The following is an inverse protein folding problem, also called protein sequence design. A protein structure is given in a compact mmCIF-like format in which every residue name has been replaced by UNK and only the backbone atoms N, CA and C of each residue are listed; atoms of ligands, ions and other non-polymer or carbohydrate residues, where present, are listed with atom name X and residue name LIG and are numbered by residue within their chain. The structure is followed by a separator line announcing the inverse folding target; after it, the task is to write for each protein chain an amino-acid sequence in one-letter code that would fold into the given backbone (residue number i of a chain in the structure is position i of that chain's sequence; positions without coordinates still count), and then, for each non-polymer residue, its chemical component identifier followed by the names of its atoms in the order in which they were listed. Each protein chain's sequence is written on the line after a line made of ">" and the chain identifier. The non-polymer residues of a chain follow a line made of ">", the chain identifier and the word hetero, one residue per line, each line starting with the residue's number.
data_IF_393366423892
#
_entry.id   IF_393366423892
#
_cell.length_a   1.000
_cell.length_b   1.000
_cell.length_c   1.000
_cell.angle_alpha   90.00
_cell.angle_beta   90.00
_cell.angle_gamma   90.00
#
_symmetry.space_group_name_H-M   'P 1'
#
loop_
_entity.id
_entity.type
_entity.pdbx_description
1 polymer ?
#
# COMPACT_ATOMS: atom_id res chain seq x y z
N UNK A 1 -13.73 13.91 -21.62
CA UNK A 1 -12.40 12.67 -21.48
C UNK A 1 -13.92 11.47 -21.34
N UNK A 2 -13.98 10.53 -21.95
CA UNK A 2 -14.10 9.49 -21.86
C UNK A 2 -13.65 8.18 -20.77
N UNK A 3 -14.27 8.16 -19.55
CA UNK A 3 -13.95 7.22 -18.49
C UNK A 3 -13.66 5.95 -18.83
N UNK A 4 -12.36 5.52 -19.81
CA UNK A 4 -12.16 3.83 -20.31
C UNK A 4 -11.21 3.46 -19.27
N UNK A 5 -12.19 2.50 -18.54
CA UNK A 5 -11.36 1.40 -17.94
C UNK A 5 -9.94 0.56 -18.38
N UNK A 6 -9.00 1.01 -17.18
CA UNK A 6 -7.88 0.50 -17.27
C UNK A 6 -7.55 -0.74 -16.95
N UNK A 7 -6.22 -1.83 -17.54
CA UNK A 7 -6.43 -2.68 -16.37
C UNK A 7 -6.82 -3.43 -15.20
N UNK A 8 -6.03 -2.34 -14.46
CA UNK A 8 -6.27 -2.28 -12.95
C UNK A 8 -7.70 -2.10 -12.21
N UNK A 9 -8.53 -1.88 -13.23
CA UNK A 9 -9.84 -2.08 -12.77
C UNK A 9 -10.40 -4.13 -12.60
N UNK A 10 -9.68 -4.73 -13.53
CA UNK A 10 -10.28 -6.02 -13.27
C UNK A 10 -9.23 -7.00 -12.68
N UNK A 11 -7.88 -6.48 -12.40
CA UNK A 11 -6.70 -7.39 -11.75
C UNK A 11 -6.61 -8.01 -10.77
N UNK A 12 -7.38 -8.37 -10.33
CA UNK A 12 -8.23 -9.20 -9.42
C UNK A 12 -9.02 -10.40 -9.56
N UNK A 13 -9.22 -11.11 -8.71
CA UNK A 13 -10.41 -12.38 -8.34
C UNK A 13 -11.41 -11.31 -7.41
N UNK A 14 -12.61 -11.75 -7.78
CA UNK A 14 -13.80 -12.25 -6.72
C UNK A 14 -13.35 -12.89 -6.19
N UNK A 15 -13.94 -12.68 -4.52
CA UNK A 15 -14.66 -13.58 -3.41
C UNK A 15 -15.50 -14.46 -3.82
N UNK A 16 -16.44 -13.97 -4.62
CA UNK A 16 -17.49 -15.33 -5.15
C UNK A 16 -16.78 -15.48 -6.90
N UNK A 17 -17.50 -16.39 -6.97
CA UNK A 17 -17.43 -17.02 -8.45
C UNK A 17 -17.91 -15.89 -9.31
N UNK A 18 -17.58 -15.68 -10.30
CA UNK A 18 -17.85 -14.79 -11.75
C UNK A 18 -19.66 -14.43 -11.72
N UNK A 19 -19.97 -15.70 -12.15
CA UNK A 19 -21.22 -15.55 -12.20
C UNK A 19 -22.19 -15.50 -11.09
N UNK A 20 -22.01 -15.30 -9.87
CA UNK A 20 -22.47 -15.39 -8.78
C UNK A 20 -22.77 -13.65 -8.54
N UNK A 21 -21.35 -13.14 -8.93
CA UNK A 21 -21.15 -11.72 -9.28
C UNK A 21 -22.22 -10.64 -10.04
N UNK A 22 -22.08 -11.92 -11.45
CA UNK A 22 -22.58 -11.05 -12.08
C UNK A 22 -24.02 -11.53 -11.92
N UNK A 23 -25.00 -12.29 -11.33
CA UNK A 23 -26.04 -12.47 -10.91
C UNK A 23 -26.51 -11.31 -9.95
N UNK A 24 -25.75 -11.20 -8.78
CA UNK A 24 -25.81 -9.85 -8.02
C UNK A 24 -26.00 -8.98 -8.16
N UNK A 25 -24.85 -8.38 -9.03
CA UNK A 25 -24.42 -6.64 -9.72
C UNK A 25 -24.31 -6.58 -10.93
N UNK A 26 -25.11 -7.45 -11.86
CA UNK A 26 -25.00 -6.91 -13.36
C UNK A 26 -23.66 -7.67 -13.79
N UNK A 27 -23.83 -6.92 -15.06
CA UNK A 27 -22.62 -7.16 -16.44
C UNK A 27 -21.18 -6.72 -15.73
N UNK A 28 -20.42 -7.47 -16.10
CA UNK A 28 -18.78 -6.92 -16.17
C UNK A 28 -18.39 -6.26 -16.49
N UNK A 29 -17.79 -4.92 -15.80
CA UNK A 29 -16.93 -4.27 -16.77
C UNK A 29 -15.61 -4.83 -17.57
N UNK A 30 -15.45 -4.44 -18.53
CA UNK A 30 -14.66 -4.56 -19.66
C UNK A 30 -13.77 -3.05 -19.90
N UNK A 31 -12.23 -3.87 -19.94
CA UNK A 31 -11.14 -2.84 -20.00
C UNK A 31 -11.19 -2.39 -21.60
N UNK A 32 -10.62 -1.22 -21.96
CA UNK A 32 -10.74 -0.66 -22.66
C UNK A 32 -12.46 -0.15 -23.37
N UNK A 33 -13.52 0.00 -22.76
CA UNK A 33 -14.96 0.23 -22.63
C UNK A 33 -14.78 1.44 -21.99
N UNK A 34 -15.68 2.19 -22.54
CA UNK A 34 -16.28 3.74 -21.68
C UNK A 34 -17.88 3.10 -21.01
N UNK A 35 -18.83 2.05 -21.10
CA UNK A 35 -19.32 1.70 -20.48
C UNK A 35 -19.69 1.98 -18.48
N UNK A 36 -20.74 2.47 -18.50
CA UNK A 36 -20.96 2.70 -17.17
C UNK A 36 -21.15 1.30 -16.66
N UNK A 37 -20.27 1.21 -15.17
CA UNK A 37 -20.43 0.37 -14.20
C UNK A 37 -22.16 0.12 -13.61
N UNK A 38 -22.77 -1.24 -13.72
CA UNK A 38 -23.92 -1.51 -13.19
C UNK A 38 -24.48 -0.61 -12.28
N UNK A 39 -25.65 -0.26 -12.11
CA UNK A 39 -26.17 0.81 -10.91
C UNK A 39 -25.65 -0.10 -9.55
N UNK A 40 -25.96 -1.08 -9.46
CA UNK A 40 -25.74 -2.37 -8.93
C UNK A 40 -24.43 -2.61 -7.66
N UNK A 41 -23.52 -2.27 -8.42
CA UNK A 41 -21.67 -1.83 -8.05
C UNK A 41 -21.90 -0.41 -6.59
N UNK A 42 -22.81 0.19 -7.14
CA UNK A 42 -22.42 1.37 -6.35
C UNK A 42 -24.11 1.79 -5.53
N UNK A 43 -25.30 1.21 -6.00
CA UNK A 43 -26.79 1.97 -5.37
C UNK A 43 -26.77 1.00 -4.81
N UNK A 44 -27.82 1.46 -3.73
CA UNK A 44 -28.83 0.45 -2.64
C UNK A 44 -30.14 -0.06 -3.25
N UNK A 45 -30.75 -0.37 -2.63
CA UNK A 45 -32.09 -0.95 -3.00
C UNK A 45 -33.10 0.16 -3.75
N UNK A 46 -32.91 1.40 -2.62
CA UNK A 46 -33.54 2.70 -3.28
C UNK A 46 -32.85 3.64 -4.55
N UNK A 47 -32.24 3.20 -4.76
CA UNK A 47 -31.28 3.52 -6.46
C UNK A 47 -30.48 4.49 -6.26
N UNK A 48 -30.28 4.96 -4.63
CA UNK A 48 -29.30 5.95 -4.60
C UNK A 48 -27.77 5.68 -4.09
N UNK A 49 -26.66 6.25 -4.81
CA UNK A 49 -25.80 6.55 -4.20
C UNK A 49 -25.09 5.50 -3.00
N UNK A 50 -24.35 4.95 -2.60
CA UNK A 50 -24.26 4.38 -0.94
C UNK A 50 -22.86 3.74 -0.94
N UNK A 51 -21.96 4.75 0.08
CA UNK A 51 -20.39 4.31 -0.44
C UNK A 51 -20.71 2.47 0.62
N UNK A 52 -21.55 2.06 1.84
CA UNK A 52 -21.57 1.05 2.47
C UNK A 52 -21.84 0.05 1.51
N UNK A 53 -23.01 0.34 -0.07
CA UNK A 53 -22.72 -1.13 -0.76
C UNK A 53 -21.71 -0.38 -1.67
N UNK A 54 -20.82 0.09 -1.55
CA UNK A 54 -19.71 0.20 -2.21
C UNK A 54 -18.39 -0.37 -1.95
N UNK A 55 -18.28 -0.44 -0.71
CA UNK A 55 -17.54 -0.83 0.56
C UNK A 55 -17.80 -2.65 0.20
N UNK A 56 -18.63 -2.95 0.42
CA UNK A 56 -19.24 -4.38 0.37
C UNK A 56 -19.11 -4.77 -1.22
N UNK A 57 -19.21 -4.22 -2.02
CA UNK A 57 -18.68 -4.53 -3.78
C UNK A 57 -17.02 -4.96 -3.50
N UNK A 58 -16.72 -3.81 -3.48
CA UNK A 58 -15.34 -3.68 -3.66
C UNK A 58 -14.56 -4.91 -2.72
N UNK A 59 -14.79 -5.60 -1.29
CA UNK A 59 -14.74 -6.32 -0.74
C UNK A 59 -14.72 -7.52 -1.45
N UNK A 60 -16.19 -8.40 -2.33
CA UNK A 60 -17.16 -9.31 -2.77
C UNK A 60 -16.85 -9.09 -3.99
N UNK A 61 -16.90 -8.63 -4.92
CA UNK A 61 -17.26 -8.36 -6.08
C UNK A 61 -16.34 -7.95 -6.91
N UNK A 62 -14.95 -7.18 -6.38
CA UNK A 62 -14.16 -6.21 -6.95
C UNK A 62 -13.73 -6.46 -8.64
N UNK A 63 -14.00 -6.97 -9.24
CA UNK A 63 -13.21 -7.46 -10.43
C UNK A 63 -14.40 -7.33 -11.51
N UNK A 64 -15.53 -7.75 -10.97
CA UNK A 64 -16.87 -7.57 -12.09
C UNK A 64 -17.29 -6.03 -11.45
N UNK A 65 -17.13 -5.83 -10.50
CA UNK A 65 -17.93 -3.96 -10.43
C UNK A 65 -16.20 -3.33 -10.97
N UNK A 66 -15.19 -3.57 -11.65
CA UNK A 66 -14.08 -3.00 -12.04
C UNK A 66 -13.90 -1.82 -11.03
N UNK A 67 -13.28 -2.91 -9.72
CA UNK A 67 -12.95 -2.05 -8.56
C UNK A 67 -11.81 -2.40 -7.83
N UNK A 68 -11.41 -3.29 -8.72
CA UNK A 68 -9.81 -3.62 -8.15
C UNK A 68 -8.64 -3.12 -7.75
N UNK A 69 -8.55 -1.76 -8.04
CA UNK A 69 -7.63 -0.84 -7.95
C UNK A 69 -7.86 -0.46 -6.50
N UNK A 70 -9.35 -0.65 -6.31
CA UNK A 70 -9.73 0.18 -4.82
C UNK A 70 -9.76 -0.70 -3.83
N UNK A 71 -9.21 -2.50 -4.31
CA UNK A 71 -8.83 -3.04 -2.78
C UNK A 71 -7.98 -3.27 -2.12
N UNK A 72 -7.77 -3.58 -0.80
CA UNK A 72 -6.51 -3.35 -0.27
C UNK A 72 -5.15 -4.22 -0.70
N UNK A 73 -5.48 -4.90 -1.41
CA UNK A 73 -3.88 -5.82 -2.13
C UNK A 73 -3.41 -4.83 -3.29
N UNK A 74 -4.50 -3.95 -4.03
CA UNK A 74 -4.05 -3.29 -5.45
C UNK A 74 -3.78 -1.58 -5.18
N UNK A 75 -4.74 -1.00 -3.79
CA UNK A 75 -4.38 0.05 -3.99
C UNK A 75 -3.54 0.84 -3.05
N UNK A 76 -2.54 0.75 -3.66
CA UNK A 76 -1.33 1.66 -3.70
C UNK A 76 -0.50 2.37 -5.06
N UNK A 77 0.20 2.69 -4.85
CA UNK A 77 1.02 3.56 -5.49
C UNK A 77 2.55 2.07 -5.90
N UNK A 78 3.13 2.33 -7.10
CA UNK A 78 4.08 1.84 -7.55
C UNK A 78 5.01 2.68 -7.54
N UNK A 79 6.43 2.00 -7.24
CA UNK A 79 7.59 3.31 -7.15
C UNK A 79 7.65 4.23 -8.34
N UNK A 80 8.36 5.30 -8.07
CA UNK A 80 8.27 6.47 -9.52
C UNK A 80 9.15 5.70 -10.65
N UNK A 81 10.63 4.98 -9.56
CA UNK A 81 11.63 4.43 -10.38
C UNK A 81 11.95 3.23 -10.43
N UNK A 82 10.90 2.27 -10.59
CA UNK A 82 10.90 0.58 -10.65
C UNK A 82 12.32 0.47 -11.21
N UNK A 83 12.84 -0.74 -11.15
CA UNK A 83 13.74 -1.59 -10.92
C UNK A 83 13.53 -2.34 -12.70
N UNK A 84 11.88 -2.86 -12.57
CA UNK A 84 11.66 -3.39 -13.75
C UNK A 84 10.48 -2.57 -14.19
N UNK A 85 9.84 -2.84 -15.45
CA UNK A 85 8.73 -1.84 -16.34
C UNK A 85 7.23 -2.35 -15.79
N UNK A 86 6.78 -1.93 -14.37
CA UNK A 86 5.28 -2.12 -14.08
C UNK A 86 4.72 -2.79 -15.40
N UNK A 87 4.29 -2.10 -16.21
CA UNK A 87 3.24 -2.68 -17.15
C UNK A 87 3.71 -3.52 -18.09
N UNK A 88 4.61 -4.59 -17.78
CA UNK A 88 5.00 -5.73 -18.95
C UNK A 88 5.23 -6.37 -17.70
N UNK A 89 4.61 -6.87 -16.42
CA UNK A 89 4.47 -8.09 -15.81
C UNK A 89 3.58 -8.73 -15.92
N UNK A 90 3.95 -9.89 -15.93
CA UNK A 90 2.34 -11.06 -16.50
C UNK A 90 1.99 -12.00 -15.05
N UNK A 91 1.22 -12.49 -15.50
CA UNK A 91 0.62 -12.90 -14.20
C UNK A 91 1.51 -14.01 -13.43
N UNK A 92 2.03 -14.92 -14.37
CA UNK A 92 3.24 -15.88 -13.76
C UNK A 92 4.70 -14.82 -13.10
N UNK A 93 4.68 -13.56 -13.36
CA UNK A 93 5.57 -12.98 -12.68
C UNK A 93 5.76 -12.76 -11.35
N UNK A 94 3.67 -12.56 -11.00
CA UNK A 94 3.43 -12.75 -9.93
C UNK A 94 3.60 -13.71 -8.81
N UNK A 95 3.04 -15.09 -9.59
CA UNK A 95 3.33 -16.48 -9.07
C UNK A 95 4.96 -16.93 -8.89
N UNK A 96 5.76 -15.98 -9.26
CA UNK A 96 7.30 -16.16 -9.19
C UNK A 96 7.74 -16.01 -7.99
N UNK A 97 8.37 -16.84 -6.99
CA UNK A 97 9.20 -16.31 -5.68
C UNK A 97 10.69 -16.01 -6.10
N UNK A 98 10.78 -15.71 -7.44
CA UNK A 98 12.05 -15.14 -8.04
C UNK A 98 11.86 -13.54 -7.93
N UNK A 99 10.52 -13.14 -8.46
CA UNK A 99 10.44 -12.11 -8.98
C UNK A 99 9.33 -11.30 -7.70
N UNK A 100 9.25 -12.10 -7.00
CA UNK A 100 8.09 -11.62 -5.38
C UNK A 100 8.70 -10.05 -4.97
N UNK A 101 10.10 -10.47 -4.50
CA UNK A 101 10.48 -9.04 -3.52
C UNK A 101 10.90 -7.98 -4.41
N UNK A 102 11.03 -8.44 -5.25
CA UNK A 102 11.18 -6.72 -6.58
C UNK A 102 9.32 -6.70 -6.67
N UNK A 103 8.87 -7.28 -7.41
CA UNK A 103 7.27 -6.32 -7.41
C UNK A 103 6.55 -6.02 -6.53
N UNK A 104 6.88 -6.73 -5.41
CA UNK A 104 6.38 -6.14 -3.78
C UNK A 104 6.69 -4.77 -3.95
N UNK A 105 8.42 -4.44 -3.74
CA UNK A 105 9.15 -3.20 -3.75
C UNK A 105 8.82 -2.16 -4.90
N UNK A 106 8.56 -2.41 -5.95
CA UNK A 106 8.75 -1.55 -7.12
C UNK A 106 7.27 -1.41 -7.93
N UNK A 107 6.72 -2.42 -7.76
CA UNK A 107 5.68 -2.66 -8.41
C UNK A 107 3.99 -3.19 -8.11
N UNK A 108 3.86 -2.83 -6.39
CA UNK A 108 3.21 -3.93 -5.87
C UNK A 108 1.63 -4.13 -6.53
N UNK A 109 1.08 -3.05 -6.92
CA UNK A 109 -0.50 -3.04 -7.46
C UNK A 109 -0.58 -3.64 -8.70
N UNK A 110 0.84 -4.24 -9.45
CA UNK A 110 -0.38 -4.90 -10.56
C UNK A 110 -0.23 -6.42 -10.16
N UNK A 111 0.64 -7.11 -9.14
CA UNK A 111 -0.09 -8.40 -8.54
C UNK A 111 -0.46 -8.19 -7.16
N UNK A 112 -1.38 -7.34 -6.86
CA UNK A 112 -2.12 -7.49 -5.06
C UNK A 112 -0.89 -7.81 -4.38
N UNK A 113 0.08 -7.12 -4.34
CA UNK A 113 1.48 -7.00 -3.09
C UNK A 113 1.53 -5.62 -2.34
N UNK A 114 0.21 -4.32 -2.31
CA UNK A 114 0.21 -3.38 -1.40
C UNK A 114 0.22 -3.60 -0.20
N UNK A 115 -0.60 -4.79 0.37
CA UNK A 115 -0.59 -5.67 1.65
C UNK A 115 0.97 -6.27 2.06
N UNK A 116 1.66 -6.26 1.12
CA UNK A 116 2.91 -7.16 1.40
C UNK A 116 3.94 -6.46 1.61
N UNK A 117 4.82 -6.94 2.09
CA UNK A 117 6.39 -6.36 2.55
C UNK A 117 6.45 -5.55 3.68
N UNK A 118 7.61 -4.38 4.20
CA UNK A 118 7.81 -3.89 5.20
C UNK A 118 6.92 -2.61 5.55
N UNK A 119 6.05 -2.01 4.84
CA UNK A 119 5.61 -1.08 5.14
C UNK A 119 3.74 -1.00 4.48
N UNK A 120 2.97 -1.60 5.02
CA UNK A 120 1.59 -1.93 5.04
C UNK A 120 1.03 -1.19 6.12
N UNK A 121 0.02 -1.21 6.62
CA UNK A 121 -1.09 -0.63 7.18
C UNK A 121 -1.49 -2.16 8.17
N UNK A 122 -0.93 -2.23 8.87
CA UNK A 122 -1.67 -3.37 10.45
C UNK A 122 -2.74 -3.44 10.97
N UNK A 123 -3.35 -1.72 11.55
CA UNK A 123 -4.43 -1.45 11.81
C UNK A 123 -5.66 -1.29 11.23
N UNK A 124 -6.51 -2.09 11.44
CA UNK A 124 -8.12 -1.45 10.70
C UNK A 124 -8.27 -0.35 10.80
N UNK A 125 -8.76 0.26 9.80
CA UNK A 125 -8.99 1.47 9.56
C UNK A 125 -8.84 2.93 10.04
N UNK A 126 -7.10 2.83 9.33
CA UNK A 126 -6.02 3.48 8.88
C UNK A 126 -6.57 4.88 8.66
N UNK A 127 -7.48 4.40 7.15
CA UNK A 127 -7.85 5.51 6.64
C UNK A 127 -9.11 6.03 6.62
N UNK A 128 -9.66 5.76 8.25
CA UNK A 128 -11.41 6.21 8.37
C UNK A 128 -10.97 7.45 9.17
N UNK A 129 -9.84 7.77 9.55
CA UNK A 129 -10.03 9.40 9.89
C UNK A 129 -8.69 9.38 9.71
N UNK A 130 -8.07 9.96 9.05
CA UNK A 130 -6.63 10.74 8.01
C UNK A 130 -6.09 11.90 9.15
N UNK A 131 -6.74 12.46 10.25
CA UNK A 131 -6.33 13.17 11.28
C UNK A 131 -5.54 12.31 12.47
N UNK A 132 -5.32 11.45 12.47
CA UNK A 132 -4.89 10.93 13.04
C UNK A 132 -3.46 10.50 12.60
N UNK A 133 -2.93 10.70 11.48
CA UNK A 133 -1.30 10.77 10.99
C UNK A 133 -1.20 11.94 11.36
N UNK A 134 -1.76 13.39 11.78
CA UNK A 134 -1.16 14.66 12.28
C UNK A 134 -1.16 14.38 13.88
N UNK A 135 -1.52 13.78 14.68
CA UNK A 135 -1.95 13.64 15.91
C UNK A 135 -0.61 13.72 16.23
N UNK A 136 -0.30 13.98 17.32
CA UNK A 136 0.70 13.99 18.09
C UNK A 136 1.05 12.86 19.20
N UNK A 137 -0.14 12.15 19.20
CA UNK A 137 -0.11 11.74 20.72
C UNK A 137 -1.08 10.26 19.88
N UNK A 138 -0.94 10.19 18.77
CA UNK A 138 -1.16 8.88 18.05
C UNK A 138 0.00 8.71 17.21
N UNK A 139 1.18 9.15 16.96
CA UNK A 139 2.43 9.11 16.26
C UNK A 139 3.11 8.12 16.40
N UNK A 140 3.09 7.73 17.51
CA UNK A 140 3.89 6.21 17.55
C UNK A 140 2.92 4.97 16.92
N UNK A 141 1.60 5.03 17.49
CA UNK A 141 0.61 4.07 16.61
C UNK A 141 0.80 4.34 14.97
N UNK A 142 0.77 5.31 14.68
CA UNK A 142 0.37 5.43 13.21
C UNK A 142 1.95 5.42 12.25
N UNK A 143 2.69 5.08 13.21
CA UNK A 143 4.14 5.03 12.14
C UNK A 143 4.31 3.45 12.67
N UNK A 144 3.96 3.08 13.46
CA UNK A 144 3.48 0.94 13.69
C UNK A 144 2.27 0.54 12.92
N UNK A 145 1.31 1.35 12.79
CA UNK A 145 0.28 0.20 12.47
C UNK A 145 -0.44 1.10 10.79
N UNK A 146 -0.43 2.11 11.08
CA UNK A 146 -0.87 3.14 9.65
C UNK A 146 0.28 3.74 8.49
N UNK A 147 1.33 2.51 8.63
CA UNK A 147 2.49 3.11 7.77
C UNK A 147 2.32 4.08 6.47
N UNK A 148 1.48 3.11 6.15
CA UNK A 148 0.95 3.44 4.08
C UNK A 148 -0.12 4.44 4.06
N UNK A 149 -0.84 4.29 4.89
CA UNK A 149 -2.13 5.50 5.26
C UNK A 149 -1.62 6.81 5.46
N UNK A 150 -0.43 6.73 6.92
CA UNK A 150 -0.11 8.17 6.46
C UNK A 150 1.03 8.49 6.09
N UNK A 151 1.15 7.92 5.06
CA UNK A 151 2.83 8.37 4.44
C UNK A 151 4.40 7.94 4.91
N UNK A 152 4.31 7.17 5.72
CA UNK A 152 5.02 6.75 6.48
C UNK A 152 6.38 5.97 5.89
N UNK A 153 5.85 5.40 4.45
CA UNK A 153 6.17 4.25 3.28
C UNK A 153 7.82 5.11 3.10
N UNK A 154 7.89 6.39 3.19
CA UNK A 154 9.00 7.20 2.98
C UNK A 154 10.34 6.79 3.40
N UNK A 155 11.27 5.45 3.17
CA UNK A 155 12.04 5.11 3.72
C UNK A 155 12.47 3.62 3.00
N UNK A 156 12.67 3.57 2.15
CA UNK A 156 13.13 2.33 1.34
C UNK A 156 14.44 3.17 0.40
N UNK A 157 15.09 3.50 1.53
CA UNK A 157 16.70 3.74 1.04
C UNK A 157 17.32 2.43 1.57
N UNK A 158 17.62 1.43 0.42
CA UNK A 158 18.41 0.29 0.34
C UNK A 158 18.02 -0.53 1.37
N UNK A 159 18.28 -1.64 1.09
CA UNK A 159 18.99 -2.83 2.25
C UNK A 159 20.41 -2.20 2.61
N UNK A 160 20.20 -1.26 3.52
CA UNK A 160 21.36 -1.30 4.37
C UNK A 160 21.04 -0.96 5.85
N UNK A 161 20.80 -2.04 6.59
CA UNK A 161 20.80 -2.49 7.97
C UNK A 161 19.69 -1.39 8.69
N UNK A 162 18.25 -1.97 9.00
CA UNK A 162 17.50 -0.92 9.59
C UNK A 162 18.09 -0.96 10.96
N UNK A 163 19.31 -1.42 11.15
CA UNK A 163 19.84 -1.06 12.61
C UNK A 163 21.39 -0.29 12.89
N UNK A 164 21.54 0.43 11.42
CA UNK A 164 22.40 1.70 11.35
C UNK A 164 22.24 3.00 10.72
N UNK A 165 21.44 3.81 11.53
CA UNK A 165 21.36 5.34 11.30
C UNK A 165 22.43 6.04 11.05
N UNK A 166 22.19 6.77 9.77
CA UNK A 166 22.56 7.99 9.16
C UNK A 166 22.62 9.37 9.49
N UNK A 167 21.55 10.00 10.68
CA UNK A 167 20.94 11.08 10.70
C UNK A 167 21.82 12.15 10.29
N UNK A 168 21.26 12.94 9.68
CA UNK A 168 21.82 14.18 8.90
C UNK A 168 22.91 15.14 10.51
N UNK A 169 21.65 14.86 11.43
CA UNK A 169 22.58 15.72 12.48
C UNK A 169 23.59 15.08 13.21
N UNK A 170 24.48 14.01 13.36
CA UNK A 170 24.87 12.84 13.70
C UNK A 170 26.95 13.72 13.98
N UNK A 171 27.00 14.50 12.46
CA UNK A 171 28.26 14.96 12.68
C UNK A 171 28.21 16.54 14.04
N UNK A 172 27.22 17.06 14.46
CA UNK A 172 26.78 17.76 15.81
C UNK A 172 26.80 16.57 16.72
N UNK A 173 25.74 15.84 16.50
CA UNK A 173 25.75 15.51 18.09
C UNK A 173 26.89 14.26 18.40
N UNK A 174 27.81 13.71 17.53
CA UNK A 174 28.92 13.07 17.76
C UNK A 174 30.09 14.05 18.79
N UNK A 175 30.05 15.16 17.99
CA UNK A 175 30.91 16.56 18.37
C UNK A 175 30.63 16.57 20.45
N UNK A 176 29.32 16.66 20.32
CA UNK A 176 28.85 17.16 21.85
C UNK A 176 28.54 15.65 22.60
N UNK A 177 29.15 14.29 22.00
CA UNK A 177 29.37 13.11 23.11
C UNK A 177 28.57 11.79 23.01
N UNK A 178 27.71 12.28 21.76
CA UNK A 178 26.30 11.67 21.39
C UNK A 178 26.69 9.75 22.19
N UNK A 179 28.12 9.45 21.33
CA UNK A 179 27.97 7.86 20.98
C UNK A 179 28.50 7.15 22.76
N UNK A 180 28.84 8.23 23.23
CA UNK A 180 29.73 7.70 24.54
C UNK A 180 28.97 8.03 25.94
N UNK A 181 27.43 9.15 25.57
CA UNK A 181 26.59 9.55 26.11
C UNK A 181 25.74 8.51 26.73
N UNK A 182 25.68 8.06 28.31
CA UNK A 182 25.23 7.19 28.96
C UNK A 182 23.72 7.60 29.41
N UNK A 183 23.25 8.46 28.51
CA UNK A 183 21.38 9.27 28.58
C UNK A 183 20.56 8.34 27.85
N UNK A 184 21.67 8.22 26.33
CA UNK A 184 21.30 7.51 25.14
C UNK A 184 21.28 5.96 25.22
N UNK A 185 20.42 5.31 25.23
CA UNK A 185 20.68 3.34 24.81
C UNK A 185 21.50 3.04 23.44
N UNK A 186 22.41 2.11 23.26
CA UNK A 186 22.68 1.19 22.46
C UNK A 186 21.55 1.31 21.36
N UNK A 187 20.88 1.22 21.18
CA UNK A 187 19.93 0.79 19.71
C UNK A 187 19.41 2.21 19.80
N UNK A 188 19.25 3.35 20.51
CA UNK A 188 19.17 4.59 20.23
C UNK A 188 20.39 5.07 19.67
N UNK A 189 21.44 4.84 19.64
CA UNK A 189 22.63 5.45 19.16
C UNK A 189 22.98 4.74 18.17
N UNK A 190 22.75 3.39 17.75
CA UNK A 190 22.83 2.04 16.40
C UNK A 190 21.71 2.66 15.71
N UNK A 191 20.26 3.46 16.29
CA UNK A 191 19.37 3.74 15.26
C UNK A 191 19.08 5.14 14.32
N UNK A 192 20.37 6.46 14.99
CA UNK A 192 20.44 7.08 14.46
C UNK A 192 21.68 7.73 14.01
N UNK A 193 23.19 7.25 14.98
CA UNK A 193 24.41 7.31 13.93
C UNK A 193 25.22 6.09 14.08
N UNK A 194 24.25 5.02 14.31
CA UNK A 194 24.84 4.11 14.04
C UNK A 194 26.84 3.57 13.58
N UNK A 195 26.26 4.58 11.88
CA UNK A 195 28.30 3.82 11.40
C UNK A 195 28.97 5.01 12.03
N UNK A 196 28.57 6.11 12.85
CA UNK A 196 29.23 7.44 12.81
C UNK A 196 29.49 7.13 14.19
N UNK A 197 28.67 5.91 15.13
CA UNK A 197 29.52 6.29 16.80
C UNK A 197 29.92 4.34 16.28
N UNK A 198 30.02 3.81 15.22
CA UNK A 198 30.99 2.25 14.93
C UNK A 198 30.34 1.01 15.58
N UNK A 199 28.12 1.39 15.97
CA UNK A 199 27.88 0.43 16.33
C UNK A 199 27.35 -0.81 14.97
N UNK A 200 27.89 -0.31 14.05
CA UNK A 200 27.69 -0.72 12.93
C UNK A 200 28.72 -0.06 11.74
#
# INVERSE_FOLDING_TARGET
>A
MSKIYGPRAVNCKNKYPDADCEALFGGPVKVNTDGDRDAKCYKNAATVADEARKELVISVCPKTCGYCCLTPPYNCKNKEFPRITCSSITEDMCASAKWKDIITQDCPNVCGFCQEGSCVDIAPGCAKDLTICRNVDMQQFVKEYCQRTCGFCAGSGGAASAACGANPNCANWIRNGFCDSRFYTEEQKKRYCGKACKLC
#
